data_IF_447068591310
#
_entry.id   IF_447068591310
#
_cell.length_a   1.000
_cell.length_b   1.000
_cell.length_c   1.000
_cell.angle_alpha   90.00
_cell.angle_beta   90.00
_cell.angle_gamma   90.00
#
_symmetry.space_group_name_H-M   'P 1'
#
loop_
_entity.id
_entity.type
_entity.pdbx_description
1 polymer ?
#
# COMPACT_ATOMS: atom_id res chain seq x y z
N UNK A 1 -4.42 24.97 -1.65
CA UNK A 1 -3.80 23.39 -1.24
C UNK A 1 -4.44 22.80 -0.55
N UNK A 2 -5.05 21.98 -0.48
CA UNK A 2 -6.35 21.41 0.54
C UNK A 2 -5.37 20.69 1.06
N UNK A 3 -4.40 20.38 2.19
CA UNK A 3 -3.68 19.57 2.91
C UNK A 3 -4.81 18.70 3.29
N UNK A 4 -5.28 17.27 2.60
CA UNK A 4 -6.20 16.42 3.24
C UNK A 4 -5.05 15.77 3.83
N UNK A 5 -5.16 16.01 5.40
CA UNK A 5 -4.64 14.90 6.61
C UNK A 5 -5.16 13.65 6.50
N UNK A 6 -4.65 12.50 5.77
CA UNK A 6 -5.21 11.54 6.12
C UNK A 6 -4.23 10.69 6.46
N UNK A 7 -4.47 9.96 7.25
CA UNK A 7 -3.37 9.13 7.79
C UNK A 7 -3.36 7.63 7.53
N UNK A 8 -2.34 6.94 7.34
CA UNK A 8 -2.19 5.74 7.16
C UNK A 8 -1.43 4.64 7.49
N UNK A 9 -2.20 4.11 8.68
CA UNK A 9 -1.42 3.30 9.46
C UNK A 9 -1.00 2.46 8.74
N UNK A 10 0.15 1.75 9.23
CA UNK A 10 0.47 0.12 8.81
C UNK A 10 -0.10 -1.03 10.25
N UNK A 11 -1.43 -1.80 9.23
CA UNK A 11 -1.77 -2.91 9.95
C UNK A 11 -1.19 -4.02 9.80
N UNK A 12 -0.85 -5.16 10.96
CA UNK A 12 -0.74 -6.69 10.41
C UNK A 12 -1.75 -7.54 9.77
N UNK A 13 -2.61 -6.78 9.57
CA UNK A 13 -4.06 -7.52 8.66
C UNK A 13 -4.73 -8.96 9.78
N UNK A 14 -3.88 -9.44 10.83
CA UNK A 14 -4.51 -10.13 11.58
C UNK A 14 -6.18 -10.10 11.83
N UNK A 15 -6.49 -11.26 12.80
CA UNK A 15 -7.99 -11.29 12.63
C UNK A 15 -8.44 -10.02 13.53
N UNK A 16 -7.86 -9.71 14.76
CA UNK A 16 -8.55 -8.35 15.36
C UNK A 16 -8.21 -7.13 14.77
N UNK A 17 -7.34 -7.03 14.34
CA UNK A 17 -6.88 -5.68 12.98
C UNK A 17 -7.95 -5.75 11.99
N UNK A 18 -8.32 -6.66 11.73
CA UNK A 18 -9.87 -6.67 10.73
C UNK A 18 -11.03 -6.90 11.10
N UNK A 19 -10.79 -7.34 12.05
CA UNK A 19 -11.98 -6.76 12.68
C UNK A 19 -12.39 -5.33 13.43
N UNK A 20 -11.46 -4.80 13.43
CA UNK A 20 -11.55 -3.13 14.21
C UNK A 20 -11.61 -2.52 13.33
N UNK A 21 -10.97 -3.01 11.71
CA UNK A 21 -11.16 -1.99 10.72
C UNK A 21 -12.18 -2.26 9.78
N UNK A 22 -12.82 -2.80 9.78
CA UNK A 22 -14.21 -3.72 9.62
C UNK A 22 -15.49 -2.87 10.54
N UNK A 23 -15.39 -2.67 11.41
CA UNK A 23 -16.33 -1.84 12.90
C UNK A 23 -16.26 -0.52 12.71
N UNK A 24 -14.79 -0.28 12.60
CA UNK A 24 -14.69 1.12 11.98
C UNK A 24 -15.12 1.97 10.85
N UNK A 25 -15.32 0.76 10.07
CA UNK A 25 -15.92 1.41 8.22
C UNK A 25 -17.53 1.15 8.61
N UNK A 26 -18.13 0.23 9.70
CA UNK A 26 -19.21 0.48 9.63
C UNK A 26 -20.25 1.46 10.38
N UNK A 27 -19.14 1.67 11.09
CA UNK A 27 -19.44 3.31 11.60
C UNK A 27 -18.96 4.14 11.18
N UNK A 28 -18.63 4.29 10.02
CA UNK A 28 -18.57 5.79 9.37
C UNK A 28 -17.40 6.57 9.94
N UNK A 29 -16.53 6.00 10.71
CA UNK A 29 -15.71 6.83 11.38
C UNK A 29 -14.36 7.30 10.85
N UNK A 30 -13.89 6.56 9.74
CA UNK A 30 -12.40 6.29 8.92
C UNK A 30 -12.27 7.50 7.70
N UNK A 31 -13.77 6.93 7.20
CA UNK A 31 -13.87 7.23 5.70
C UNK A 31 -12.84 9.36 5.63
N UNK A 32 -12.36 9.31 4.44
CA UNK A 32 -11.17 10.59 4.22
C UNK A 32 -10.75 10.91 5.20
N UNK A 33 -10.25 10.12 5.99
CA UNK A 33 -9.82 10.60 7.49
C UNK A 33 -8.41 9.35 7.60
N UNK A 34 -8.49 8.11 7.13
CA UNK A 34 -7.61 7.26 7.03
C UNK A 34 -7.70 5.83 5.97
N UNK A 35 -6.88 5.91 5.34
CA UNK A 35 -6.39 4.97 4.53
C UNK A 35 -5.25 3.91 4.85
N UNK A 36 -5.29 2.81 5.80
CA UNK A 36 -4.73 1.94 6.40
C UNK A 36 -4.27 1.36 5.09
N UNK A 37 -2.60 0.38 5.48
CA UNK A 37 -1.96 0.24 4.69
C UNK A 37 -1.98 -1.33 5.60
N UNK A 38 -1.98 -2.16 4.34
CA UNK A 38 -2.48 -3.76 5.43
C UNK A 38 -1.23 -4.56 4.73
N UNK A 39 -0.37 -5.23 5.94
CA UNK A 39 0.93 -5.77 5.90
C UNK A 39 0.36 -7.35 6.01
N UNK A 40 -0.42 -8.39 5.39
CA UNK A 40 -0.82 -9.65 5.37
C UNK A 40 0.41 -10.83 5.72
N UNK A 41 0.05 -10.65 6.94
CA UNK A 41 1.01 -11.97 7.50
C UNK A 41 0.45 -13.87 7.45
N UNK A 42 -0.79 -13.85 6.93
CA UNK A 42 -1.29 -15.26 6.75
C UNK A 42 -1.29 -15.45 5.21
N UNK A 43 -1.12 -16.79 5.09
CA UNK A 43 -1.63 -17.47 3.86
C UNK A 43 -2.85 -17.44 3.53
N UNK A 44 -4.26 -17.50 4.37
CA UNK A 44 -5.81 -17.38 4.13
C UNK A 44 -6.31 -16.17 3.63
N UNK A 45 -6.89 -16.32 2.97
CA UNK A 45 -7.49 -15.02 2.57
C UNK A 45 -8.67 -14.51 2.79
N UNK A 46 -9.59 -15.51 3.76
CA UNK A 46 -10.28 -15.83 4.11
C UNK A 46 -11.08 -14.31 5.12
N UNK A 47 -9.85 -13.48 6.41
CA UNK A 47 -10.41 -12.27 6.79
C UNK A 47 -10.45 -11.24 5.88
N UNK A 48 -9.53 -11.24 4.59
CA UNK A 48 -9.28 -10.25 3.33
C UNK A 48 -10.74 -10.15 2.86
N UNK A 49 -10.99 -11.31 2.58
CA UNK A 49 -11.93 -11.03 1.65
C UNK A 49 -13.31 -10.55 2.56
N UNK A 50 -13.73 -11.26 3.94
CA UNK A 50 -14.74 -10.51 4.79
C UNK A 50 -14.89 -9.27 4.96
N UNK A 51 -13.49 -8.46 5.15
CA UNK A 51 -13.10 -7.41 5.06
C UNK A 51 -13.08 -6.42 4.17
N UNK A 52 -13.03 -7.30 3.05
CA UNK A 52 -12.95 -6.44 1.65
C UNK A 52 -14.79 -6.34 1.57
N UNK A 53 -15.10 -7.24 1.44
CA UNK A 53 -17.13 -7.01 1.18
C UNK A 53 -17.53 -6.03 1.77
N UNK A 54 -17.34 -5.68 3.64
CA UNK A 54 -17.50 -4.77 4.52
C UNK A 54 -16.74 -3.07 3.81
N UNK A 55 -15.68 -3.18 3.57
CA UNK A 55 -15.03 -1.30 3.34
C UNK A 55 -15.35 -1.29 2.17
N UNK A 56 -15.67 -2.31 0.83
CA UNK A 56 -16.75 -1.93 -0.15
C UNK A 56 -18.18 -1.63 -0.08
N UNK A 57 -18.73 -1.87 0.76
CA UNK A 57 -20.22 -1.74 0.99
C UNK A 57 -19.67 0.03 1.77
N UNK A 58 -19.09 0.38 2.54
CA UNK A 58 -19.03 1.46 3.21
C UNK A 58 -17.93 2.37 2.71
N UNK A 59 -17.77 2.39 1.06
CA UNK A 59 -16.60 2.91 0.29
C UNK A 59 -15.30 3.28 0.99
N UNK A 60 -14.78 2.58 1.88
CA UNK A 60 -13.81 2.55 2.37
C UNK A 60 -12.68 2.06 1.56
N UNK A 61 -11.06 2.66 1.45
CA UNK A 61 -10.18 2.27 0.60
C UNK A 61 -9.20 1.45 1.58
N UNK A 62 -8.61 0.39 1.18
CA UNK A 62 -7.07 0.23 1.84
C UNK A 62 -6.07 0.00 1.20
N UNK A 63 -4.37 0.18 1.40
CA UNK A 63 -3.91 -0.52 0.79
C UNK A 63 -3.42 -1.46 0.96
N UNK A 64 -2.96 -2.93 0.32
CA UNK A 64 -2.68 -4.06 0.51
C UNK A 64 -1.18 -4.16 -0.10
N UNK A 65 -0.18 -4.82 0.94
CA UNK A 65 1.05 -4.91 0.52
C UNK A 65 1.23 -6.05 -0.11
N UNK A 66 1.80 -6.03 -1.39
CA UNK A 66 1.75 -7.55 -2.46
C UNK A 66 3.25 -8.10 -2.22
N UNK A 67 4.31 -7.82 -1.48
CA UNK A 67 4.97 -8.03 -1.22
C UNK A 67 5.88 -8.12 0.63
N UNK A 68 5.18 -8.45 1.17
CA UNK A 68 5.15 -8.16 2.93
C UNK A 68 7.01 -8.94 3.15
N UNK A 69 6.92 -7.75 4.08
CA UNK A 69 8.46 -8.07 5.04
C UNK A 69 8.47 -9.45 5.27
N UNK A 70 6.79 -9.97 6.27
CA UNK A 70 6.85 -10.71 7.48
C UNK A 70 5.60 -11.44 7.50
N UNK A 71 5.67 -12.83 7.91
CA UNK A 71 4.31 -13.90 7.59
C UNK A 71 4.62 -14.81 6.98
N UNK A 72 3.93 -16.00 6.65
CA UNK A 72 3.93 -17.42 6.19
C UNK A 72 4.26 -17.36 5.24
N UNK A 73 4.51 -16.04 4.14
CA UNK A 73 4.74 -16.00 2.61
C UNK A 73 5.75 -15.57 2.08
N UNK A 74 7.16 -15.97 2.22
CA UNK A 74 7.89 -15.58 1.13
C UNK A 74 7.41 -14.95 -0.28
N UNK A 75 7.39 -13.87 -1.11
CA UNK A 75 7.38 -13.53 -1.87
C UNK A 75 5.64 -12.97 -2.76
N UNK A 76 5.06 -12.77 -2.57
CA UNK A 76 4.11 -12.03 -3.60
C UNK A 76 3.72 -12.33 -4.37
N UNK A 77 3.72 -13.13 -5.34
CA UNK A 77 2.87 -13.70 -6.55
C UNK A 77 0.98 -14.16 -5.78
N UNK A 78 1.15 -14.61 -4.58
CA UNK A 78 -0.20 -14.95 -4.32
C UNK A 78 -1.11 -13.63 -4.44
N UNK A 79 -0.68 -12.47 -3.37
CA UNK A 79 -1.12 -11.28 -3.39
C UNK A 79 -1.52 -10.46 -4.48
N UNK A 80 -0.61 -10.55 -5.40
CA UNK A 80 -0.94 -10.36 -6.75
C UNK A 80 -2.22 -10.76 -7.52
N UNK A 81 -2.35 -12.17 -7.51
CA UNK A 81 -3.21 -13.22 -8.10
C UNK A 81 -4.40 -13.24 -7.25
N UNK A 82 -4.80 -12.58 -5.83
CA UNK A 82 -5.58 -11.84 -5.04
C UNK A 82 -6.23 -10.62 -5.76
N UNK A 83 -5.04 -9.76 -5.81
CA UNK A 83 -5.77 -8.49 -5.99
C UNK A 83 -6.37 -8.60 -7.78
N UNK A 84 -5.58 -9.29 -8.46
CA UNK A 84 -6.02 -9.61 -9.55
C UNK A 84 -7.72 -10.31 -10.04
N UNK A 85 -7.93 -11.30 -8.86
CA UNK A 85 -9.18 -11.87 -8.81
C UNK A 85 -10.21 -11.30 -8.47
N UNK A 86 -10.03 -10.01 -7.66
CA UNK A 86 -10.88 -9.35 -6.93
C UNK A 86 -11.30 -8.35 -8.22
N UNK A 87 -10.74 -8.08 -9.43
CA UNK A 87 -10.91 -6.91 -10.22
C UNK A 87 -10.78 -5.44 -10.27
N UNK A 88 -11.71 -4.82 -11.00
CA UNK A 88 -11.61 -3.47 -11.13
C UNK A 88 -12.38 -2.99 -10.26
N UNK A 89 -13.31 -3.51 -9.44
CA UNK A 89 -14.43 -3.05 -8.43
C UNK A 89 -13.96 -3.32 -6.90
N UNK A 90 -11.88 -3.36 -6.52
CA UNK A 90 -11.70 -3.58 -5.61
C UNK A 90 -11.30 -2.05 -4.51
N UNK A 91 -11.36 -2.45 -3.31
CA UNK A 91 -11.32 -1.33 -2.04
C UNK A 91 -9.96 -1.84 -1.87
N UNK A 92 -9.21 -2.90 -2.53
CA UNK A 92 -7.67 -2.63 -1.86
C UNK A 92 -6.83 -2.68 -3.17
N UNK A 93 -6.51 -1.04 -2.73
CA UNK A 93 -5.35 -0.40 -3.80
C UNK A 93 -3.42 -1.34 -3.47
N UNK A 94 -2.67 -1.64 -4.73
CA UNK A 94 -1.40 -2.38 -4.52
C UNK A 94 -0.63 -1.63 -3.38
N UNK A 95 0.14 -2.02 -2.78
CA UNK A 95 1.13 -1.34 -2.45
C UNK A 95 3.07 -2.24 -2.11
N UNK A 96 3.66 -1.37 -2.41
CA UNK A 96 5.12 -2.59 -2.21
C UNK A 96 5.83 -1.73 -1.32
N UNK A 97 6.75 -2.12 -0.54
CA UNK A 97 8.05 -1.83 -0.20
C UNK A 97 8.88 -2.01 -1.25
N UNK A 98 9.80 -1.37 -1.66
CA UNK A 98 10.27 -0.79 -2.62
C UNK A 98 11.69 -2.21 -2.79
N UNK A 99 11.74 -2.50 -4.01
CA UNK A 99 12.68 -4.16 -4.94
C UNK A 99 12.37 -3.88 -6.08
N UNK A 100 13.94 -3.88 -7.25
CA UNK A 100 13.97 -3.50 -8.31
C UNK A 100 12.70 -4.50 -9.55
N UNK A 101 12.40 -5.91 -8.89
CA UNK A 101 11.70 -6.80 -9.54
C UNK A 101 10.52 -5.95 -9.99
N UNK A 102 9.57 -5.13 -8.86
CA UNK A 102 8.13 -4.44 -8.71
C UNK A 102 7.82 -3.95 -10.01
N UNK A 103 8.43 -3.81 -10.99
CA UNK A 103 8.49 -2.77 -12.04
C UNK A 103 7.52 -4.12 -12.94
N UNK A 104 7.99 -5.54 -12.98
CA UNK A 104 7.71 -6.44 -14.14
C UNK A 104 6.40 -6.90 -13.40
N UNK A 105 6.23 -6.81 -11.88
CA UNK A 105 4.84 -7.17 -11.62
C UNK A 105 3.68 -6.08 -11.53
N UNK A 106 4.71 -4.58 -11.76
CA UNK A 106 3.37 -3.73 -12.04
C UNK A 106 3.15 -3.72 -13.23
N UNK A 107 3.72 -3.91 -14.55
CA UNK A 107 3.65 -4.36 -15.99
C UNK A 107 2.89 -5.63 -15.98
N UNK A 108 3.57 -6.61 -15.45
CA UNK A 108 2.41 -7.89 -15.58
C UNK A 108 1.23 -8.09 -15.34
N UNK A 109 0.76 -7.21 -14.03
CA UNK A 109 -0.73 -7.01 -13.50
C UNK A 109 -1.25 -6.09 -13.77
N UNK A 110 -0.74 -5.01 -14.59
CA UNK A 110 -1.20 -3.74 -15.19
C UNK A 110 -1.84 -3.00 -13.47
N UNK A 111 -0.93 -2.87 -12.96
CA UNK A 111 -1.26 -2.08 -11.55
C UNK A 111 -1.07 -0.70 -11.68
N UNK A 112 -2.30 0.15 -11.06
CA UNK A 112 -2.02 1.63 -11.21
C UNK A 112 -2.36 2.21 -9.78
N UNK A 113 -2.16 2.74 -9.44
CA UNK A 113 -2.47 3.89 -8.31
C UNK A 113 -1.49 3.11 -7.06
N UNK A 114 -0.71 3.01 -6.99
CA UNK A 114 0.22 2.05 -6.33
C UNK A 114 1.06 3.17 -5.25
N UNK A 115 0.83 2.51 -4.08
CA UNK A 115 1.53 3.36 -2.80
C UNK A 115 3.22 2.52 -3.09
N UNK A 116 4.37 3.31 -3.01
CA UNK A 116 5.44 2.81 -3.12
C UNK A 116 6.16 2.97 -1.39
N UNK A 117 5.95 1.83 -1.06
CA UNK A 117 6.80 1.91 0.36
C UNK A 117 8.34 2.13 0.61
N UNK A 118 8.97 3.10 0.55
CA UNK A 118 10.29 3.70 0.88
C UNK A 118 10.78 3.46 2.07
N UNK A 119 11.80 2.71 1.97
CA UNK A 119 12.04 2.48 3.49
C UNK A 119 14.06 2.95 3.75
N UNK A 120 14.41 3.53 4.97
CA UNK A 120 15.60 4.35 4.56
C UNK A 120 16.92 4.15 4.29
N UNK A 121 17.53 2.45 4.03
CA UNK A 121 18.35 2.35 3.18
C UNK A 121 18.23 2.43 1.29
N UNK A 122 17.20 3.04 0.93
CA UNK A 122 17.43 3.45 -0.66
C UNK A 122 18.08 4.31 -0.77
N UNK A 123 18.88 4.27 -1.81
CA UNK A 123 19.65 4.55 -2.36
C UNK A 123 19.03 5.55 -3.03
N UNK A 124 19.21 7.14 -3.27
CA UNK A 124 18.33 8.53 -4.00
C UNK A 124 19.11 8.26 -5.28
N UNK A 125 20.21 7.89 -5.69
CA UNK A 125 20.48 7.88 -6.99
C UNK A 125 20.56 6.46 -7.24
N UNK A 126 19.80 5.54 -6.50
CA UNK A 126 19.60 4.30 -7.60
C UNK A 126 18.35 4.33 -9.03
N UNK A 127 18.62 4.34 -10.30
CA UNK A 127 18.19 4.55 -10.98
C UNK A 127 17.27 3.45 -11.58
N UNK A 128 16.74 2.25 -10.91
CA UNK A 128 15.46 1.86 -11.08
C UNK A 128 14.51 2.36 -10.30
N UNK A 129 15.03 2.86 -9.00
CA UNK A 129 14.13 3.47 -7.99
C UNK A 129 13.34 4.96 -8.68
N UNK A 130 14.58 5.53 -9.19
CA UNK A 130 14.13 6.60 -9.85
C UNK A 130 13.22 6.55 -11.54
N UNK A 131 13.28 5.53 -11.78
CA UNK A 131 12.45 5.47 -13.26
C UNK A 131 11.30 5.13 -12.48
N UNK A 132 10.78 3.88 -11.89
CA UNK A 132 9.70 3.37 -11.19
C UNK A 132 9.14 4.69 -10.64
N UNK A 133 9.65 5.48 -9.87
CA UNK A 133 8.95 6.93 -8.95
C UNK A 133 8.51 7.86 -9.75
N UNK A 134 8.96 7.64 -10.98
CA UNK A 134 8.50 8.61 -12.17
C UNK A 134 7.72 8.20 -12.80
N UNK A 135 7.36 6.64 -13.03
CA UNK A 135 6.39 6.19 -13.75
C UNK A 135 5.25 6.20 -13.14
N UNK A 136 3.92 6.90 -13.55
CA UNK A 136 2.82 7.39 -13.60
C UNK A 136 1.82 6.31 -12.66
N UNK A 137 1.96 5.07 -12.62
CA UNK A 137 1.55 4.18 -12.15
C UNK A 137 1.64 4.93 -10.27
N UNK A 138 2.69 4.88 -9.90
CA UNK A 138 3.02 5.26 -8.69
C UNK A 138 2.41 6.64 -8.24
N UNK A 139 1.23 6.06 -7.58
CA UNK A 139 0.40 7.65 -7.15
C UNK A 139 0.86 7.97 -5.77
N UNK A 140 1.36 7.48 -5.13
CA UNK A 140 1.72 7.77 -3.65
C UNK A 140 3.38 7.55 -3.21
N UNK A 141 3.86 7.71 -1.87
CA UNK A 141 4.99 7.56 -1.80
C UNK A 141 4.72 7.14 0.03
N UNK A 142 5.54 6.30 0.71
CA UNK A 142 5.07 5.73 2.09
C UNK A 142 6.83 6.07 3.27
N UNK A 143 6.63 6.59 3.71
CA UNK A 143 8.01 7.10 3.89
C UNK A 143 8.46 6.52 5.49
N UNK A 144 8.93 5.26 5.86
CA UNK A 144 8.34 4.14 6.85
C UNK A 144 9.92 4.24 7.88
N UNK A 145 9.85 4.50 8.63
CA UNK A 145 11.51 4.73 9.50
C UNK A 145 12.24 5.89 9.78
N UNK A 146 12.73 6.06 10.41
CA UNK A 146 13.62 6.78 11.49
C UNK A 146 13.88 8.38 10.22
N UNK A 147 13.29 8.51 9.19
CA UNK A 147 13.49 9.47 8.11
C UNK A 147 14.84 10.04 8.36
N UNK A 148 15.89 8.94 8.34
CA UNK A 148 17.21 9.62 8.09
C UNK A 148 17.54 10.10 7.14
N UNK A 149 17.11 9.68 5.65
CA UNK A 149 17.67 9.61 4.40
C UNK A 149 16.72 11.11 3.82
N UNK A 150 17.88 11.93 4.19
CA UNK A 150 16.47 13.21 3.83
C UNK A 150 16.90 13.39 2.13
N UNK A 151 17.58 13.05 1.87
CA UNK A 151 18.00 13.26 0.47
C UNK A 151 16.73 12.34 -0.44
N UNK A 152 16.48 11.05 0.13
CA UNK A 152 15.32 10.23 -0.58
C UNK A 152 14.15 11.13 -0.06
N UNK A 153 13.72 12.02 0.45
CA UNK A 153 12.65 12.79 0.99
C UNK A 153 12.56 13.85 0.57
N UNK A 154 13.93 14.23 0.08
CA UNK A 154 13.78 15.76 -0.34
C UNK A 154 13.36 15.21 -2.13
N UNK A 155 13.95 14.28 -2.85
CA UNK A 155 13.57 13.76 -3.85
C UNK A 155 12.02 13.40 -4.25
N UNK A 156 11.51 12.28 -3.23
CA UNK A 156 9.79 12.23 -3.08
C UNK A 156 9.71 13.27 -3.36
N UNK A 157 9.62 14.55 -2.55
CA UNK A 157 8.77 15.96 -2.70
C UNK A 157 8.88 16.51 -3.75
N UNK A 158 9.92 16.17 -4.56
CA UNK A 158 10.18 17.07 -5.55
C UNK A 158 9.77 16.05 -6.90
N UNK A 159 8.69 15.14 -6.78
CA UNK A 159 8.06 14.19 -7.80
C UNK A 159 7.08 14.60 -8.06
N UNK A 160 5.72 15.84 -7.40
CA UNK A 160 4.64 16.32 -7.23
C UNK A 160 3.53 15.17 -6.85
N UNK A 161 3.91 14.20 -6.35
CA UNK A 161 3.04 12.76 -5.80
C UNK A 161 2.85 13.51 -4.21
N UNK A 162 1.89 12.75 -3.72
CA UNK A 162 1.67 13.10 -2.10
C UNK A 162 2.68 12.11 -1.39
N UNK A 163 3.79 12.40 -0.29
CA UNK A 163 4.28 11.43 0.55
C UNK A 163 3.85 11.46 1.67
N UNK A 164 3.62 10.51 2.58
CA UNK A 164 3.47 10.01 3.88
C UNK A 164 4.16 9.92 4.90
N UNK A 165 4.16 9.73 5.67
CA UNK A 165 5.40 9.15 6.78
C UNK A 165 6.14 10.31 7.79
#
# INVERSE_FOLDING_TARGET
MTINNMYYPILRARQFELIALRELAENKKTQKFVTPILEPVRTSFNGLNIAHKILKQHKQFAYLIVNPEVGETGYGVSYLEYLKKLGDDRVYLPAFRYDPKIQNNIQQYNLNNCLLICDDDIDDEDTNFKELAKQGKVSKFGIYGTNRNRSLVRYLKSLQNPVYG
#
